data_IF_787222427537
#
_entry.id   IF_787222427537
#
_cell.length_a   1.000
_cell.length_b   1.000
_cell.length_c   1.000
_cell.angle_alpha   90.00
_cell.angle_beta   90.00
_cell.angle_gamma   90.00
#
_symmetry.space_group_name_H-M   'P 1'
#
loop_
_entity.id
_entity.type
_entity.pdbx_description
1 polymer ?
#
# COMPACT_ATOMS: atom_id res chain seq x y z
N UNK A 1 7.59 8.50 5.09
CA UNK A 1 8.37 7.47 6.29
C UNK A 1 7.26 7.16 7.51
N UNK A 2 7.34 5.87 7.98
CA UNK A 2 6.17 5.54 8.81
C UNK A 2 7.14 5.19 10.00
N UNK A 3 6.31 5.56 11.36
CA UNK A 3 6.56 5.37 12.50
C UNK A 3 5.33 4.86 13.67
N UNK A 4 5.82 3.78 13.89
CA UNK A 4 4.61 3.34 15.48
C UNK A 4 5.66 3.30 16.95
N UNK A 5 4.67 4.08 18.05
CA UNK A 5 5.48 4.17 19.01
C UNK A 5 4.74 3.11 20.01
N UNK A 6 4.98 2.31 20.86
CA UNK A 6 5.09 1.77 21.96
C UNK A 6 3.85 2.66 23.08
N UNK A 7 2.46 1.71 23.49
CA UNK A 7 1.86 2.41 24.41
C UNK A 7 2.06 0.85 25.90
N UNK A 8 1.61 1.49 26.72
CA UNK A 8 1.24 0.56 28.02
C UNK A 8 0.50 -0.72 27.41
N UNK A 9 0.74 -1.70 27.55
CA UNK A 9 -0.04 -3.02 27.60
C UNK A 9 0.34 -3.71 25.98
N UNK A 10 0.92 -2.78 25.19
CA UNK A 10 0.71 -3.18 23.90
C UNK A 10 2.23 -4.55 23.70
N UNK A 11 1.85 -5.51 23.00
CA UNK A 11 3.15 -6.56 22.92
C UNK A 11 3.75 -6.14 21.81
N UNK A 12 4.63 -7.00 21.55
CA UNK A 12 5.38 -6.97 20.79
C UNK A 12 5.14 -7.20 19.06
N UNK A 13 3.92 -8.28 18.83
CA UNK A 13 3.39 -8.85 18.05
C UNK A 13 1.82 -7.81 17.48
N UNK A 14 1.59 -6.99 18.61
CA UNK A 14 0.55 -6.09 18.48
C UNK A 14 1.58 -4.91 17.41
N UNK A 15 2.85 -4.69 17.96
CA UNK A 15 3.52 -3.13 17.56
C UNK A 15 3.45 -3.72 15.75
N UNK A 16 4.41 -4.77 15.81
CA UNK A 16 4.41 -5.57 14.31
C UNK A 16 3.33 -5.40 13.21
N UNK A 17 2.05 -5.44 13.83
CA UNK A 17 0.91 -5.69 12.74
C UNK A 17 0.26 -4.39 12.92
N UNK A 18 0.63 -3.33 13.77
CA UNK A 18 0.64 -1.89 13.87
C UNK A 18 1.20 -1.29 12.69
N UNK A 19 2.19 -1.81 13.18
CA UNK A 19 3.26 -1.19 11.51
C UNK A 19 3.05 -1.10 10.12
N UNK A 20 2.97 -2.88 10.11
CA UNK A 20 2.82 -3.56 8.69
C UNK A 20 1.15 -2.84 7.99
N UNK A 21 0.25 -2.61 8.93
CA UNK A 21 -0.93 -2.13 8.71
C UNK A 21 -0.67 -0.55 8.01
N UNK A 22 0.08 0.47 8.50
CA UNK A 22 0.38 1.71 8.59
C UNK A 22 1.46 1.76 6.98
N UNK A 23 2.34 0.69 7.27
CA UNK A 23 3.06 0.14 5.84
C UNK A 23 2.68 0.40 4.57
N UNK A 24 1.26 -0.49 4.66
CA UNK A 24 0.57 -0.77 3.58
C UNK A 24 -0.07 0.57 3.35
N UNK A 25 -0.96 1.05 4.17
CA UNK A 25 -1.89 1.88 4.07
C UNK A 25 -1.22 3.25 3.19
N UNK A 26 -0.05 3.40 3.85
CA UNK A 26 0.96 4.91 3.45
C UNK A 26 1.05 4.09 1.61
N UNK A 27 1.52 2.94 1.50
CA UNK A 27 1.26 2.46 -0.09
C UNK A 27 2.65 2.27 -0.11
N UNK A 28 3.59 2.78 0.67
CA UNK A 28 4.95 2.45 0.51
C UNK A 28 5.50 1.54 -0.43
N UNK A 29 5.40 0.46 -0.24
CA UNK A 29 5.63 -0.97 -0.79
C UNK A 29 5.09 -0.57 -2.47
N UNK A 30 3.70 -0.49 -2.83
CA UNK A 30 3.44 0.12 -4.09
C UNK A 30 3.88 0.81 -4.81
N UNK A 31 4.53 1.59 -3.93
CA UNK A 31 5.37 3.26 -4.55
C UNK A 31 6.76 2.62 -5.18
N UNK A 32 7.36 1.39 -3.98
CA UNK A 32 8.66 0.73 -4.27
C UNK A 32 8.76 0.38 -5.34
N UNK A 33 7.64 -0.59 -5.38
CA UNK A 33 7.59 -1.51 -7.00
C UNK A 33 7.33 -0.42 -7.99
N UNK A 34 6.97 0.66 -7.92
CA UNK A 34 6.12 1.33 -9.21
C UNK A 34 7.70 2.37 -9.69
N UNK A 35 8.56 2.05 -8.59
CA UNK A 35 10.22 2.97 -8.69
C UNK A 35 10.90 1.69 -9.11
N UNK A 36 11.04 0.86 -9.08
CA UNK A 36 11.51 -0.11 -9.21
C UNK A 36 12.03 0.00 -10.66
N UNK A 37 10.94 -0.10 -11.40
CA UNK A 37 11.71 0.20 -12.92
C UNK A 37 10.92 1.07 -13.58
N UNK A 38 11.28 2.00 -14.65
CA UNK A 38 10.95 3.18 -15.20
C UNK A 38 9.67 2.49 -16.13
N UNK A 39 8.69 2.98 -16.03
CA UNK A 39 7.46 2.75 -16.69
C UNK A 39 7.29 3.25 -17.70
N UNK A 40 6.97 3.47 -19.04
CA UNK A 40 6.60 4.27 -20.05
C UNK A 40 5.36 5.36 -19.39
N UNK A 41 5.11 6.47 -19.62
CA UNK A 41 3.96 7.14 -19.17
C UNK A 41 2.49 6.44 -19.82
N UNK A 42 2.62 5.81 -20.95
CA UNK A 42 1.40 5.20 -21.63
C UNK A 42 1.00 3.91 -21.05
N UNK A 43 2.34 2.98 -20.57
CA UNK A 43 2.00 2.13 -19.70
C UNK A 43 1.65 2.37 -18.29
N UNK A 44 1.96 3.05 -17.48
CA UNK A 44 1.58 3.55 -16.20
C UNK A 44 -0.04 4.08 -16.03
N UNK A 45 -0.22 5.29 -17.15
CA UNK A 45 -1.45 5.16 -17.33
C UNK A 45 -3.07 4.45 -17.40
N UNK A 46 -2.28 2.94 -18.70
CA UNK A 46 -2.73 1.54 -18.41
C UNK A 46 -3.04 1.37 -17.31
N UNK A 47 -1.82 0.94 -16.82
CA UNK A 47 -2.51 0.09 -15.15
C UNK A 47 -2.91 0.98 -14.40
N UNK A 48 -2.79 2.39 -13.91
CA UNK A 48 -4.15 3.05 -13.47
C UNK A 48 -5.29 2.84 -13.50
N UNK A 49 -5.52 2.81 -14.69
CA UNK A 49 -7.05 2.15 -15.60
C UNK A 49 -8.00 0.95 -15.39
N UNK A 50 -6.63 0.46 -15.07
CA UNK A 50 -6.70 -1.48 -14.85
C UNK A 50 -7.29 -1.35 -13.41
N UNK A 51 -6.51 -1.10 -12.93
CA UNK A 51 -6.92 -1.26 -11.37
C UNK A 51 -8.10 -0.28 -10.74
N UNK A 52 -8.63 0.81 -11.04
CA UNK A 52 -9.60 1.70 -10.81
C UNK A 52 -10.61 0.75 -11.18
N UNK A 53 -10.76 -0.11 -12.49
CA UNK A 53 -11.47 -0.77 -12.74
C UNK A 53 -11.84 -2.35 -11.99
N UNK A 54 -10.76 -2.73 -11.72
CA UNK A 54 -11.00 -3.73 -10.60
C UNK A 54 -11.49 -3.31 -9.28
N UNK A 55 -11.46 -2.51 -8.75
CA UNK A 55 -11.62 -2.00 -7.70
C UNK A 55 -13.68 -2.01 -7.71
N UNK A 56 -13.72 -1.02 -8.70
CA UNK A 56 -14.90 -0.36 -9.01
C UNK A 56 -15.51 -2.13 -9.23
N UNK A 57 -15.15 -3.08 -9.88
CA UNK A 57 -15.78 -4.48 -10.01
C UNK A 57 -16.04 -4.94 -8.24
N UNK A 58 -15.16 -4.51 -7.67
CA UNK A 58 -15.02 -5.60 -6.63
C UNK A 58 -16.29 -4.97 -5.45
N UNK A 59 -16.68 -3.35 -5.65
CA UNK A 59 -17.52 -2.87 -4.84
C UNK A 59 -18.65 -3.27 -5.25
N UNK A 60 -19.33 -3.51 -6.44
CA UNK A 60 -20.82 -3.88 -7.55
C UNK A 60 -21.15 -4.99 -7.50
N UNK A 61 -19.98 -5.62 -6.15
CA UNK A 61 -20.75 -7.04 -6.70
C UNK A 61 -21.13 -7.90 -4.83
#
# INVERSE_FOLDING_TARGET
>A
MVFVKKQPGDSTDSLIKKFSRKVMSEGIIQEMKKREFYLKPSLARKFKKELARKFAKQYHG
#
